data_IF_062191341785
#
_entry.id   IF_062191341785
#
_cell.length_a   1.000
_cell.length_b   1.000
_cell.length_c   1.000
_cell.angle_alpha   90.00
_cell.angle_beta   90.00
_cell.angle_gamma   90.00
#
_symmetry.space_group_name_H-M   'P 1'
#
loop_
_entity.id
_entity.type
_entity.pdbx_description
1 polymer ?
#
# COMPACT_ATOMS: atom_id res chain seq x y z
N UNK A 1 3.62 -25.45 6.44
CA UNK A 1 3.25 -26.64 5.76
C UNK A 1 1.42 -26.89 5.83
N UNK A 2 1.07 -27.05 6.77
CA UNK A 2 -0.61 -27.11 6.42
C UNK A 2 -1.32 -26.56 5.25
N UNK A 3 -1.48 -25.30 5.13
CA UNK A 3 -2.03 -24.68 4.38
C UNK A 3 -1.64 -25.01 2.95
N UNK A 4 -0.61 -24.20 2.44
CA UNK A 4 -0.05 -24.97 1.07
C UNK A 4 -0.12 -26.17 0.64
N UNK A 5 -0.14 -27.21 1.32
CA UNK A 5 -0.17 -28.46 1.07
C UNK A 5 -1.91 -28.83 0.50
N UNK A 6 -2.73 -28.12 1.68
CA UNK A 6 -4.28 -28.14 1.37
C UNK A 6 -4.22 -27.09 0.55
N UNK A 7 -3.56 -26.44 -0.07
CA UNK A 7 -4.11 -25.42 -1.33
C UNK A 7 -3.66 -26.54 -2.67
N UNK A 8 -2.32 -27.32 -2.28
CA UNK A 8 -1.90 -27.72 -4.15
C UNK A 8 -3.15 -28.94 -4.13
N UNK A 9 -3.39 -29.76 -2.98
CA UNK A 9 -4.52 -30.84 -2.84
C UNK A 9 -5.57 -30.44 -3.66
N UNK A 10 -5.85 -28.95 -3.24
CA UNK A 10 -7.70 -28.83 -3.71
C UNK A 10 -7.25 -27.99 -5.21
N UNK A 11 -5.85 -27.80 -5.35
CA UNK A 11 -5.68 -27.61 -7.43
C UNK A 11 -5.49 -28.54 -8.25
N UNK A 12 -4.89 -29.61 -7.39
CA UNK A 12 -4.71 -30.98 -8.07
C UNK A 12 -6.32 -31.40 -8.12
N UNK A 13 -7.08 -31.80 -7.76
CA UNK A 13 -8.51 -32.08 -7.34
C UNK A 13 -8.95 -31.10 -8.15
N UNK A 14 -9.08 -30.31 -8.50
CA UNK A 14 -9.63 -29.10 -9.03
C UNK A 14 -9.07 -29.33 -10.81
N UNK A 15 -8.01 -29.45 -11.24
CA UNK A 15 -7.11 -29.67 -12.53
C UNK A 15 -8.58 -29.80 -13.66
N UNK A 16 -8.98 -30.74 -13.66
CA UNK A 16 -10.24 -31.03 -14.89
C UNK A 16 -10.92 -29.78 -14.90
N UNK A 17 -11.70 -29.29 -13.81
CA UNK A 17 -12.45 -28.62 -14.29
C UNK A 17 -11.97 -26.97 -14.65
N UNK A 18 -10.43 -26.46 -14.23
CA UNK A 18 -9.72 -25.49 -14.58
C UNK A 18 -9.25 -25.61 -16.09
N UNK A 19 -9.11 -27.28 -16.38
CA UNK A 19 -8.36 -27.03 -17.92
C UNK A 19 -9.67 -26.94 -18.94
N UNK A 20 -10.86 -27.23 -18.50
CA UNK A 20 -11.96 -27.28 -18.92
C UNK A 20 -12.87 -25.89 -19.16
N UNK A 21 -12.35 -25.09 -17.97
CA UNK A 21 -12.78 -23.83 -18.47
C UNK A 21 -11.85 -22.56 -18.86
N UNK A 22 -10.60 -22.93 -18.96
CA UNK A 22 -9.54 -22.25 -19.67
C UNK A 22 -9.33 -22.86 -20.87
N UNK A 23 -9.42 -24.08 -21.78
CA UNK A 23 -8.92 -24.27 -22.65
C UNK A 23 -7.79 -24.29 -23.16
N UNK A 24 -7.32 -24.08 -24.47
CA UNK A 24 -6.28 -23.69 -25.16
C UNK A 24 -5.75 -22.12 -25.47
N UNK A 25 -6.73 -21.33 -24.31
CA UNK A 25 -7.06 -19.99 -24.59
C UNK A 25 -5.77 -19.67 -23.24
N UNK A 26 -4.91 -18.47 -24.26
CA UNK A 26 -3.59 -17.86 -23.36
C UNK A 26 -4.14 -17.03 -22.57
N UNK A 27 -5.28 -16.21 -22.98
CA UNK A 27 -5.69 -14.83 -22.22
C UNK A 27 -6.42 -15.37 -20.76
N UNK A 28 -7.28 -16.39 -20.78
CA UNK A 28 -7.68 -16.56 -19.96
C UNK A 28 -6.68 -17.53 -18.93
N UNK A 29 -5.92 -18.26 -19.40
CA UNK A 29 -4.75 -18.64 -18.95
C UNK A 29 -3.98 -17.80 -17.62
N UNK A 30 -3.94 -16.40 -18.60
CA UNK A 30 -2.90 -15.46 -17.84
C UNK A 30 -3.88 -14.27 -16.88
N UNK A 31 -4.84 -14.13 -17.28
CA UNK A 31 -6.07 -13.95 -16.22
C UNK A 31 -6.28 -14.52 -14.93
N UNK A 32 -6.32 -15.82 -15.30
CA UNK A 32 -6.69 -16.61 -14.19
C UNK A 32 -5.21 -16.58 -13.32
N UNK A 33 -3.84 -17.05 -13.93
CA UNK A 33 -2.50 -17.04 -12.99
C UNK A 33 -2.85 -15.83 -12.25
N UNK A 34 -2.73 -14.33 -12.64
CA UNK A 34 -2.49 -12.83 -12.40
C UNK A 34 -3.67 -12.93 -11.44
N UNK A 35 -4.96 -13.54 -11.01
CA UNK A 35 -6.15 -14.04 -10.20
C UNK A 35 -5.61 -14.29 -9.00
N UNK A 36 -4.97 -15.83 -9.23
CA UNK A 36 -4.19 -16.59 -8.01
C UNK A 36 -2.89 -15.80 -7.67
N UNK A 37 -2.25 -15.01 -7.99
CA UNK A 37 -1.11 -13.97 -7.87
C UNK A 37 -1.77 -13.23 -7.05
N UNK A 38 -3.13 -12.44 -6.97
CA UNK A 38 -3.20 -11.59 -6.53
C UNK A 38 -3.48 -12.05 -5.05
N UNK A 39 -4.18 -13.17 -5.17
CA UNK A 39 -4.45 -14.04 -3.62
C UNK A 39 -3.31 -14.42 -2.54
N UNK A 40 -1.93 -14.75 -3.26
CA UNK A 40 -1.20 -15.39 -2.64
C UNK A 40 0.16 -14.68 -2.44
N UNK A 41 -0.05 -13.67 -3.38
CA UNK A 41 0.76 -12.47 -3.03
C UNK A 41 0.83 -11.08 -1.78
N UNK A 42 1.66 -11.18 -0.64
CA UNK A 42 1.63 -10.31 0.21
C UNK A 42 2.90 -9.17 0.53
N UNK A 43 3.78 -9.60 0.12
CA UNK A 43 4.95 -8.95 0.55
C UNK A 43 5.28 -8.27 -0.94
N UNK A 44 5.80 -7.67 -1.12
CA UNK A 44 6.82 -7.02 -2.22
C UNK A 44 7.85 -7.16 -2.11
N UNK A 45 8.53 -7.66 -3.62
CA UNK A 45 9.57 -8.74 -4.10
C UNK A 45 11.00 -7.32 -3.19
N UNK A 46 11.97 -8.04 -2.41
CA UNK A 46 13.18 -7.18 -1.57
C UNK A 46 13.22 -5.95 -1.60
N UNK A 47 13.39 -5.07 -0.68
CA UNK A 47 13.00 -3.59 -0.41
C UNK A 47 14.93 -2.89 -1.73
N UNK A 48 14.37 -2.33 -2.62
CA UNK A 48 15.88 -1.63 -3.56
C UNK A 48 16.10 0.04 -2.58
N UNK A 49 17.31 0.11 -2.22
CA UNK A 49 17.95 0.82 -1.39
C UNK A 49 16.86 2.89 -1.66
N UNK A 50 15.94 3.45 -1.31
CA UNK A 50 15.39 4.77 -1.27
C UNK A 50 16.53 5.95 -1.60
N UNK A 51 17.83 5.58 -1.93
CA UNK A 51 18.59 6.86 -2.65
C UNK A 51 18.17 7.01 -3.85
N UNK A 52 17.63 6.36 -4.74
CA UNK A 52 17.48 6.19 -5.98
C UNK A 52 16.12 6.90 -6.36
N UNK A 53 15.54 7.41 -5.66
CA UNK A 53 14.30 7.65 -5.32
C UNK A 53 13.76 9.36 -6.27
N UNK A 54 12.74 9.76 -6.78
CA UNK A 54 12.38 10.64 -7.40
C UNK A 54 11.77 11.47 -6.96
N UNK A 55 10.81 10.55 -6.61
CA UNK A 55 9.79 11.38 -5.37
C UNK A 55 9.35 10.14 -4.36
N UNK A 56 8.46 10.55 -3.22
CA UNK A 56 7.45 9.98 -2.32
C UNK A 56 6.21 9.92 -2.52
N UNK A 57 5.95 8.50 -2.44
CA UNK A 57 4.33 8.33 -2.40
C UNK A 57 3.89 7.81 -1.44
N UNK A 58 3.10 8.21 -0.19
CA UNK A 58 2.53 8.14 1.05
C UNK A 58 1.29 7.88 1.00
N UNK A 59 0.81 6.59 1.52
CA UNK A 59 -0.58 5.90 1.24
C UNK A 59 -1.29 5.91 3.08
N UNK A 60 -2.42 6.48 3.23
CA UNK A 60 -2.34 6.55 4.59
C UNK A 60 -3.21 5.07 5.00
N UNK A 61 -3.67 4.58 6.19
CA UNK A 61 -3.74 3.33 6.31
C UNK A 61 -4.69 3.41 7.78
N UNK A 62 -5.85 3.21 8.06
CA UNK A 62 -7.07 3.83 8.39
C UNK A 62 -7.07 5.19 8.90
N UNK A 63 -8.12 5.87 9.38
CA UNK A 63 -8.78 6.83 10.51
C UNK A 63 -8.55 7.08 11.64
N UNK A 64 -8.19 8.13 12.06
CA UNK A 64 -8.12 8.36 13.82
C UNK A 64 -9.90 8.99 13.55
N UNK A 65 -9.98 9.09 15.11
CA UNK A 65 -11.26 9.32 15.78
C UNK A 65 -11.55 11.05 15.55
N UNK A 66 -12.71 11.85 15.23
CA UNK A 66 -13.09 13.15 15.03
C UNK A 66 -12.33 13.80 14.03
N UNK A 67 -11.98 12.54 12.82
CA UNK A 67 -11.31 13.08 11.89
C UNK A 67 -9.70 13.28 11.94
N UNK A 68 -8.86 13.39 13.16
CA UNK A 68 -7.76 13.12 13.51
C UNK A 68 -7.07 11.72 12.13
N UNK A 69 -5.71 12.05 11.53
CA UNK A 69 -4.59 10.97 11.45
C UNK A 69 -4.87 9.73 11.88
N UNK A 70 -4.49 9.83 13.46
CA UNK A 70 -5.05 8.07 14.07
C UNK A 70 -3.07 8.08 14.11
N UNK A 71 -3.01 6.69 15.10
CA UNK A 71 -1.42 6.39 14.97
C UNK A 71 -0.46 5.37 14.17
N UNK A 72 -0.98 5.20 13.32
CA UNK A 72 -0.83 4.59 12.10
C UNK A 72 -0.07 5.70 10.86
N UNK A 73 -0.75 6.53 10.80
CA UNK A 73 -0.61 7.61 9.82
C UNK A 73 -0.01 8.40 10.56
N UNK A 74 0.67 9.37 11.68
CA UNK A 74 1.36 9.57 12.69
C UNK A 74 2.91 8.66 12.24
N UNK A 75 2.72 7.29 12.35
CA UNK A 75 4.24 6.43 12.17
C UNK A 75 4.58 6.61 10.55
N UNK A 76 3.99 6.81 9.88
CA UNK A 76 4.15 6.53 8.54
C UNK A 76 4.50 8.45 7.73
N UNK A 77 3.91 9.22 8.80
CA UNK A 77 4.45 10.65 8.35
C UNK A 77 5.96 10.72 9.06
N UNK A 78 6.14 10.43 10.25
CA UNK A 78 7.49 10.00 10.36
C UNK A 78 8.42 8.98 9.94
N UNK A 79 8.02 8.27 9.20
CA UNK A 79 8.88 7.60 7.84
C UNK A 79 9.27 8.22 7.26
N UNK A 80 7.97 8.57 6.45
CA UNK A 80 8.03 9.74 5.09
C UNK A 80 9.39 10.72 5.89
N UNK A 81 8.99 11.19 6.45
CA UNK A 81 9.90 12.84 7.19
C UNK A 81 11.31 12.14 7.24
N UNK A 82 11.66 10.66 7.92
CA UNK A 82 13.37 10.17 7.66
C UNK A 82 13.71 10.18 6.42
N UNK A 83 12.69 9.48 5.36
CA UNK A 83 13.62 9.11 4.45
C UNK A 83 13.38 10.89 3.80
N UNK A 84 12.90 11.48 3.56
CA UNK A 84 12.90 13.24 3.40
C UNK A 84 14.40 13.78 3.97
N UNK A 85 14.59 13.32 5.44
CA UNK A 85 16.16 13.84 5.53
C UNK A 85 17.56 12.94 4.85
N UNK A 86 17.21 11.83 4.78
CA UNK A 86 17.90 11.01 3.56
C UNK A 86 17.70 11.65 2.12
N UNK A 87 17.27 11.68 1.63
CA UNK A 87 16.81 11.98 0.30
C UNK A 87 15.68 13.13 0.34
N UNK A 88 16.05 14.39 -0.05
CA UNK A 88 14.98 15.39 -0.22
C UNK A 88 14.54 14.98 -1.97
N UNK A 89 13.30 14.81 -2.06
CA UNK A 89 12.55 14.62 -2.90
C UNK A 89 10.88 14.69 -2.26
N UNK A 90 10.13 15.66 -3.78
CA UNK A 90 8.44 15.86 -3.48
C UNK A 90 8.09 14.63 -2.76
N UNK A 91 7.19 14.88 -1.75
CA UNK A 91 6.30 14.28 -1.05
C UNK A 91 4.84 14.37 -1.51
N UNK A 92 4.02 13.73 -1.97
CA UNK A 92 2.96 13.14 -2.11
C UNK A 92 2.12 12.09 -1.52
N UNK A 93 1.36 13.01 -0.48
CA UNK A 93 0.77 11.94 0.15
C UNK A 93 -0.89 11.87 0.43
N UNK A 94 -1.44 11.00 1.19
CA UNK A 94 -2.97 11.07 1.59
C UNK A 94 -2.97 12.21 2.37
N UNK A 95 -4.03 13.12 2.87
CA UNK A 95 -3.88 14.03 3.97
C UNK A 95 -4.29 13.59 5.27
N UNK A 96 -4.25 12.58 5.68
CA UNK A 96 -3.65 11.64 6.75
C UNK A 96 -2.59 11.93 7.17
N UNK A 97 -1.57 11.26 6.61
CA UNK A 97 0.00 11.12 6.56
C UNK A 97 0.41 12.84 6.17
N UNK A 98 -0.62 14.01 5.24
CA UNK A 98 0.22 15.11 5.20
C UNK A 98 -0.06 16.17 5.91
N UNK A 99 -1.51 16.37 6.59
CA UNK A 99 -1.74 16.60 8.06
C UNK A 99 -0.56 16.95 8.97
N UNK A 100 -0.08 15.52 9.23
CA UNK A 100 0.73 15.52 10.42
C UNK A 100 2.02 15.79 9.58
N UNK A 101 2.80 16.15 8.64
CA UNK A 101 3.85 16.48 7.46
C UNK A 101 3.74 18.19 7.82
N UNK A 102 2.84 18.70 7.46
CA UNK A 102 2.68 19.85 7.28
C UNK A 102 2.58 20.48 8.84
N UNK A 103 2.31 19.75 10.07
CA UNK A 103 2.45 20.59 11.16
C UNK A 103 3.40 20.06 12.23
N UNK A 104 4.16 19.57 11.35
CA UNK A 104 6.10 19.17 11.54
C UNK A 104 6.44 20.29 10.79
N UNK A 105 5.57 21.35 9.87
CA UNK A 105 6.95 22.06 9.08
C UNK A 105 7.84 21.43 7.75
N UNK A 106 7.35 20.35 7.21
CA UNK A 106 7.58 19.47 6.42
C UNK A 106 6.46 20.22 5.25
N UNK A 107 7.42 20.23 3.98
CA UNK A 107 6.54 20.49 2.38
C UNK A 107 5.89 19.12 1.86
N UNK A 108 4.86 19.62 1.53
CA UNK A 108 4.16 18.36 0.63
C UNK A 108 4.07 18.61 -0.62
N UNK A 109 4.47 17.86 -1.85
CA UNK A 109 3.95 18.73 -2.72
C UNK A 109 2.83 18.61 -3.85
N UNK A 110 1.93 17.53 -3.00
CA UNK A 110 0.50 17.71 -3.02
C UNK A 110 0.15 16.83 -1.91
N UNK A 111 -1.67 17.08 -1.98
CA UNK A 111 -1.85 16.48 -0.50
C UNK A 111 -3.53 15.74 -1.78
N UNK A 112 -3.45 14.50 -1.44
CA UNK A 112 -4.69 13.73 -2.01
C UNK A 112 -5.76 14.22 -1.27
N UNK A 113 -7.11 14.43 -0.98
CA UNK A 113 -8.02 14.26 -0.30
C UNK A 113 -9.23 13.91 -1.43
N UNK A 114 -10.13 13.33 -0.23
CA UNK A 114 -11.64 12.67 -0.19
C UNK A 114 -12.58 13.45 -0.76
N UNK A 115 -12.52 13.27 -2.11
CA UNK A 115 -14.12 14.47 -2.57
C UNK A 115 -15.33 14.06 -2.06
N UNK A 116 -15.54 12.73 -1.54
CA UNK A 116 -16.48 11.66 -0.87
C UNK A 116 -16.18 11.52 0.53
N UNK A 117 -17.05 10.17 0.83
CA UNK A 117 -16.64 9.77 2.26
C UNK A 117 -15.50 8.81 2.17
N UNK A 118 -14.83 8.74 1.04
CA UNK A 118 -13.87 7.60 1.24
C UNK A 118 -13.24 7.81 -0.29
N UNK A 119 -11.95 7.53 -0.13
CA UNK A 119 -10.68 7.55 -1.13
C UNK A 119 -10.09 6.60 -1.33
N UNK A 120 -9.72 5.75 -2.60
CA UNK A 120 -9.54 4.77 -2.36
C UNK A 120 -7.96 4.50 -3.21
N UNK A 121 -7.11 3.33 -2.87
CA UNK A 121 -5.92 3.59 -2.95
C UNK A 121 -5.95 3.80 -4.19
N UNK A 122 -6.78 3.72 -5.84
CA UNK A 122 -6.61 4.02 -7.08
C UNK A 122 -6.56 5.57 -7.44
N UNK A 123 -8.14 5.93 -6.80
CA UNK A 123 -8.43 7.11 -6.31
C UNK A 123 -7.24 8.30 -5.41
N UNK A 124 -6.83 7.85 -5.06
CA UNK A 124 -5.11 8.84 -4.41
C UNK A 124 -4.25 8.77 -5.30
N UNK A 125 -4.20 7.83 -6.02
CA UNK A 125 -3.35 7.57 -7.18
C UNK A 125 -3.66 8.27 -8.38
N UNK A 126 -4.68 8.51 -8.83
CA UNK A 126 -5.23 9.35 -10.17
C UNK A 126 -5.22 10.45 -9.57
N UNK A 127 -5.03 10.87 -8.07
CA UNK A 127 -4.88 12.59 -7.62
C UNK A 127 -3.43 12.72 -8.04
N UNK A 128 -2.51 12.17 -7.33
CA UNK A 128 -1.22 12.44 -8.12
C UNK A 128 -0.69 11.81 -9.29
N UNK A 129 -1.20 11.35 -10.14
CA UNK A 129 -0.60 11.87 -11.28
C UNK A 129 -1.69 13.03 -12.19
N UNK A 130 -2.62 12.89 -11.99
CA UNK A 130 -3.12 14.44 -12.27
C UNK A 130 -2.30 15.74 -11.99
N UNK A 131 -2.19 15.38 -10.88
CA UNK A 131 -1.12 16.65 -9.63
C UNK A 131 0.35 16.65 -10.38
N UNK A 132 0.81 15.82 -11.50
CA UNK A 132 2.37 15.77 -11.59
C UNK A 132 2.10 16.00 -13.19
N UNK A 133 1.33 15.70 -13.62
CA UNK A 133 0.93 16.34 -15.46
C UNK A 133 0.77 17.92 -15.20
N UNK A 134 -0.18 18.48 -14.26
CA UNK A 134 -0.41 19.45 -14.36
C UNK A 134 1.10 20.09 -13.37
N UNK A 135 2.01 19.98 -12.85
CA UNK A 135 3.09 20.57 -12.45
C UNK A 135 4.32 19.94 -13.71
N UNK A 136 4.03 19.52 -15.32
CA UNK A 136 4.92 18.61 -16.11
C UNK A 136 6.25 18.30 -15.38
N UNK A 137 5.72 17.37 -14.54
CA UNK A 137 6.85 16.27 -13.81
C UNK A 137 6.69 15.08 -14.34
N UNK A 138 8.05 14.58 -14.42
CA UNK A 138 8.20 13.11 -14.63
C UNK A 138 9.08 12.56 -13.68
N UNK A 139 8.56 11.49 -13.67
CA UNK A 139 9.30 10.42 -12.44
C UNK A 139 9.33 8.72 -12.74
N UNK A 140 10.34 8.18 -12.70
CA UNK A 140 10.20 6.77 -13.45
C UNK A 140 10.52 5.57 -11.87
N UNK A 141 11.16 6.59 -10.94
CA UNK A 141 11.57 5.67 -9.31
C UNK A 141 10.72 6.15 -8.29
N UNK A 142 9.75 5.70 -7.94
CA UNK A 142 8.82 6.14 -6.55
C UNK A 142 9.38 5.46 -5.54
N UNK A 143 9.62 5.85 -4.07
CA UNK A 143 9.60 5.75 -2.82
C UNK A 143 8.02 5.25 -2.10
N UNK A 144 8.02 4.08 -2.23
CA UNK A 144 6.90 4.12 -1.69
C UNK A 144 6.69 4.04 -0.13
N UNK A 145 5.74 4.77 0.65
CA UNK A 145 5.25 4.67 1.81
C UNK A 145 4.03 4.28 2.02
N UNK A 146 3.80 2.92 2.46
CA UNK A 146 2.40 2.78 3.20
C UNK A 146 2.36 1.42 4.88
N UNK A 147 1.56 1.07 4.89
CA UNK A 147 1.54 -0.18 5.98
C UNK A 147 1.95 -1.41 5.60
N UNK A 148 2.65 -2.23 5.87
CA UNK A 148 3.77 -3.14 5.72
C UNK A 148 2.70 -4.19 5.28
N UNK A 149 0.88 -4.84 5.62
CA UNK A 149 -0.03 -5.59 4.76
C UNK A 149 -0.64 -4.72 3.99
N UNK A 150 -0.46 -3.15 3.63
CA UNK A 150 -1.25 -2.63 2.60
C UNK A 150 -0.44 -2.48 1.26
N UNK A 151 0.78 -2.17 1.54
CA UNK A 151 2.24 -2.14 0.08
C UNK A 151 2.40 -2.80 -0.41
N UNK A 152 1.73 -4.29 -0.70
CA UNK A 152 1.58 -4.97 -2.01
C UNK A 152 0.53 -3.93 -2.62
N UNK A 153 -0.73 -3.63 -2.27
CA UNK A 153 -1.68 -3.49 -3.02
C UNK A 153 -1.21 -2.14 -3.75
N UNK A 154 -1.01 -1.06 -3.31
CA UNK A 154 -0.13 0.29 -3.61
C UNK A 154 1.16 0.20 -4.18
N UNK A 155 1.90 -1.57 -3.91
CA UNK A 155 3.27 -1.39 -4.91
C UNK A 155 2.77 -1.62 -6.11
N UNK A 156 1.44 -3.26 -6.44
CA UNK A 156 1.32 -3.47 -7.71
C UNK A 156 0.35 -2.54 -8.39
N UNK A 157 -0.39 -1.13 -8.08
CA UNK A 157 -0.55 -0.59 -8.46
C UNK A 157 -0.07 0.66 -8.86
N UNK A 158 1.58 0.86 -8.61
CA UNK A 158 2.30 1.63 -8.92
C UNK A 158 2.96 1.02 -9.82
N UNK A 159 3.52 -0.03 -9.79
CA UNK A 159 4.12 -1.03 -11.15
C UNK A 159 3.54 -1.38 -12.08
N UNK A 160 2.08 -2.16 -12.05
CA UNK A 160 1.48 -1.69 -12.95
C UNK A 160 0.82 -0.15 -14.21
N UNK A 161 1.52 1.00 -12.95
CA UNK A 161 1.60 2.34 -14.26
C UNK A 161 2.87 2.44 -14.35
N UNK A 162 3.78 1.18 -14.50
CA UNK A 162 4.64 0.92 -14.92
C UNK A 162 6.40 2.01 -14.35
N UNK A 163 6.03 2.39 -13.11
CA UNK A 163 7.13 3.09 -12.03
C UNK A 163 8.00 1.61 -11.79
N UNK A 164 9.35 2.24 -11.25
CA UNK A 164 10.24 1.47 -10.18
C UNK A 164 9.63 1.53 -9.12
N UNK A 165 9.10 0.51 -8.11
CA UNK A 165 9.12 1.12 -6.94
C UNK A 165 9.97 1.18 -5.44
N UNK A 166 10.32 1.42 -4.89
CA UNK A 166 11.11 1.42 -3.61
C UNK A 166 10.22 1.22 -2.73
N UNK A 167 10.49 0.06 -1.71
CA UNK A 167 10.06 -0.29 -0.48
C UNK A 167 10.89 0.12 0.66
N UNK A 168 10.69 1.34 1.38
CA UNK A 168 11.91 1.22 2.91
C UNK A 168 11.37 0.57 3.79
N UNK A 169 12.72 -0.69 4.13
CA UNK A 169 11.80 -1.11 5.52
C UNK A 169 11.86 -0.29 6.67
N UNK A 170 10.51 -0.60 7.41
CA UNK A 170 10.53 0.43 8.25
C UNK A 170 11.22 -0.05 9.71
N UNK A 171 11.99 -0.42 9.82
CA UNK A 171 12.58 -0.67 11.07
C UNK A 171 14.30 0.05 10.53
N UNK A 172 14.14 0.37 9.51
CA UNK A 172 15.61 1.19 9.00
C UNK A 172 15.09 2.47 9.45
N UNK A 173 14.10 2.89 9.50
CA UNK A 173 13.66 4.41 9.91
C UNK A 173 13.24 5.16 10.82
N UNK A 174 12.39 3.88 11.66
CA UNK A 174 11.60 3.54 12.98
C UNK A 174 12.25 2.51 13.51
N UNK A 175 13.34 3.24 14.51
CA UNK A 175 14.39 1.88 15.25
C UNK A 175 13.44 1.75 16.28
N UNK A 176 12.46 2.71 17.26
CA UNK A 176 11.82 2.40 18.14
C UNK A 176 10.69 1.48 17.61
N UNK A 177 10.23 1.40 16.40
CA UNK A 177 9.01 0.75 15.80
C UNK A 177 7.90 1.71 16.16
N UNK A 178 6.58 0.50 15.59
CA UNK A 178 5.51 1.14 15.56
C UNK A 178 5.02 1.37 16.74
N UNK A 179 5.10 1.05 18.09
CA UNK A 179 5.10 0.87 19.23
C UNK A 179 5.45 2.08 19.88
N UNK A 180 6.29 2.81 19.31
CA UNK A 180 6.44 3.90 19.47
C UNK A 180 5.57 5.54 19.87
N UNK A 181 4.41 5.12 18.63
CA UNK A 181 3.57 5.69 18.51
C UNK A 181 2.11 4.95 18.58
N UNK A 182 2.01 4.35 19.86
CA UNK A 182 0.98 3.54 20.52
C UNK A 182 0.32 2.22 19.47
N UNK A 183 1.33 2.38 18.27
CA UNK A 183 0.60 0.77 17.41
C UNK A 183 0.50 -0.48 18.47
N UNK A 184 -0.10 -1.52 17.43
CA UNK A 184 0.56 -2.48 18.05
C UNK A 184 1.73 -2.98 17.35
N UNK A 185 2.24 -4.26 17.57
CA UNK A 185 4.00 -4.23 16.70
C UNK A 185 3.82 -4.60 15.67
N UNK A 186 3.04 -4.65 15.10
CA UNK A 186 2.73 -4.62 13.29
C UNK A 186 2.30 -3.51 12.45
N UNK A 187 1.86 -2.28 13.49
CA UNK A 187 1.68 -0.99 13.00
C UNK A 187 -0.03 -0.35 12.77
N UNK A 188 -0.68 -1.41 13.75
CA UNK A 188 -2.33 -1.38 13.55
C UNK A 188 -2.47 -0.20 14.79
N UNK A 189 -3.10 0.54 14.37
CA UNK A 189 -4.12 1.53 15.78
C UNK A 189 -5.47 0.77 16.07
N UNK A 190 -5.00 0.06 17.47
CA UNK A 190 -6.45 -0.47 17.75
C UNK A 190 -7.73 0.42 17.86
N UNK A 191 -7.93 2.12 17.84
CA UNK A 191 -8.70 2.70 17.95
C UNK A 191 -8.84 3.33 16.65
N UNK A 192 -8.77 3.01 15.63
CA UNK A 192 -8.95 3.37 14.47
C UNK A 192 -10.21 3.43 14.46
N UNK A 193 -11.04 4.13 13.37
CA UNK A 193 -12.22 4.11 13.44
C UNK A 193 -12.90 3.32 12.16
N UNK A 194 -11.78 2.88 11.36
CA UNK A 194 -12.26 1.67 10.27
C UNK A 194 -12.14 0.56 10.93
N UNK A 195 -12.79 -0.49 10.96
CA UNK A 195 -12.75 -1.97 11.92
C UNK A 195 -11.55 -2.77 11.76
N UNK A 196 -11.42 -2.93 10.23
CA UNK A 196 -10.45 -3.59 9.80
C UNK A 196 -9.24 -3.07 9.56
N UNK A 197 -8.70 -1.94 9.89
CA UNK A 197 -7.48 -1.31 10.31
C UNK A 197 -6.91 -1.00 11.66
N UNK A 198 -7.86 -1.77 12.75
CA UNK A 198 -7.42 -2.16 14.32
C UNK A 198 -6.72 -3.23 14.60
N UNK A 199 -6.58 -4.28 13.72
CA UNK A 199 -5.48 -5.22 13.85
C UNK A 199 -4.98 -6.30 12.41
N UNK A 200 -4.32 -6.97 12.64
CA UNK A 200 -3.66 -7.80 11.14
C UNK A 200 -4.96 -9.00 11.06
N UNK A 201 -5.31 -9.03 11.73
CA UNK A 201 -6.35 -10.37 11.90
C UNK A 201 -7.98 -9.70 10.65
N UNK A 202 -8.14 -8.31 11.10
CA UNK A 202 -9.14 -7.80 10.83
C UNK A 202 -9.34 -7.30 9.26
N UNK A 203 -7.82 -6.68 9.16
CA UNK A 203 -7.11 -6.37 8.09
C UNK A 203 -6.99 -7.22 6.75
N UNK A 204 -6.82 -8.43 7.41
CA UNK A 204 -5.84 -9.17 6.30
C UNK A 204 -7.73 -10.42 5.48
N UNK A 205 -8.68 -10.16 6.65
CA UNK A 205 -9.85 -10.36 6.18
C UNK A 205 -10.77 -9.80 5.18
N UNK A 206 -10.53 -8.20 5.30
CA UNK A 206 -10.75 -6.89 4.34
C UNK A 206 -10.30 -7.22 3.23
N UNK A 207 -9.04 -7.46 3.25
CA UNK A 207 -7.78 -7.12 2.39
C UNK A 207 -8.41 -8.65 1.28
N UNK A 208 -8.45 -9.47 1.34
CA UNK A 208 -8.98 -10.68 0.93
C UNK A 208 -10.17 -10.60 -0.23
N UNK A 209 -11.31 -9.82 0.74
CA UNK A 209 -12.48 -9.85 0.30
C UNK A 209 -12.51 -8.91 -0.58
N UNK A 210 -11.76 -7.70 -0.67
CA UNK A 210 -11.29 -6.65 -1.82
C UNK A 210 -10.50 -7.16 -2.58
N UNK A 211 -9.70 -7.75 -2.81
CA UNK A 211 -8.53 -8.83 -3.85
C UNK A 211 -9.96 -9.18 -4.64
N UNK A 212 -10.59 -10.64 -4.19
CA UNK A 212 -12.17 -11.06 -4.65
C UNK A 212 -12.56 -10.37 -5.58
N UNK A 213 -12.90 -9.09 -5.18
CA UNK A 213 -14.00 -8.26 -6.55
C UNK A 213 -13.09 -7.03 -7.33
N UNK A 214 -12.01 -7.76 -7.19
CA UNK A 214 -10.91 -6.99 -8.18
C UNK A 214 -11.12 -5.50 -7.99
N UNK A 215 -11.49 -4.76 -6.73
CA UNK A 215 -11.37 -3.07 -6.28
C UNK A 215 -9.37 -3.21 -5.88
N UNK A 216 -8.96 -2.60 -6.93
CA UNK A 216 -7.56 -2.75 -6.16
C UNK A 216 -7.60 -0.56 -5.79
#
# INVERSE_FOLDING_TARGET
MILVDRMMQLIEARQPDIEQLVGDDEALVELMLASLEQLVSWRVPTPRQPGQGEAVVAFSFGRGARGTPGRTNRALAALTRRICQFRRVPVFAQWEIADVLVGLGEAVAYTAVPTTTYLSTKGVWAQFQHAWAQQNRTFNTIILVAHPDHQYRCYTLLSQAGYTVLVPEVDEFLPEGWVAYGCDPHGYDPNSIQPWTRNRRAFIRYEISVRLKNEP
#
